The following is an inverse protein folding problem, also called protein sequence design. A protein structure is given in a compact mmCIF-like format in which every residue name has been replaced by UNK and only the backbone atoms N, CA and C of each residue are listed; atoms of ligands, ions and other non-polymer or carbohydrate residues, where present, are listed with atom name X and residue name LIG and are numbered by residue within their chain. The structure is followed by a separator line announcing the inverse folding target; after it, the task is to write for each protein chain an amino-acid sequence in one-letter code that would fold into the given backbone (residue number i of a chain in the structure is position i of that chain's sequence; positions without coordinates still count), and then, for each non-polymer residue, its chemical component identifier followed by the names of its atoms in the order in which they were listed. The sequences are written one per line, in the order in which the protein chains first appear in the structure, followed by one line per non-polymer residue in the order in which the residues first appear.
data_IF_183435362403
#
_entry.id   IF_183435362403
#
_cell.length_a   1.000
_cell.length_b   1.000
_cell.length_c   1.000
_cell.angle_alpha   90.00
_cell.angle_beta   90.00
_cell.angle_gamma   90.00
#
_symmetry.space_group_name_H-M   'P 1'
#
loop_
_entity.id
_entity.type
_entity.pdbx_description
1 polymer ?
#
# COMPACT_ATOMS: atom_id res chain seq x y z
N UNK A 1 -4.36 14.28 -17.00
CA UNK A 1 -4.88 13.82 -15.65
C UNK A 1 -5.48 14.99 -15.13
N UNK A 2 -6.19 14.58 -14.30
CA UNK A 2 -7.41 16.15 -13.44
C UNK A 2 -6.19 16.65 -13.01
N UNK A 3 -6.16 17.56 -11.87
CA UNK A 3 -5.43 18.32 -10.99
C UNK A 3 -5.32 17.70 -9.96
N UNK A 4 -6.56 16.85 -9.35
CA UNK A 4 -5.91 15.69 -8.23
C UNK A 4 -5.07 15.11 -8.70
N UNK A 5 -4.99 14.46 -9.60
CA UNK A 5 -4.16 13.23 -9.90
C UNK A 5 -2.89 13.87 -10.25
N UNK A 6 -2.64 14.55 -10.80
CA UNK A 6 -1.18 15.65 -10.43
C UNK A 6 -1.02 16.04 -9.13
N UNK A 7 -1.31 16.49 -8.54
CA UNK A 7 -1.52 17.28 -6.98
C UNK A 7 -0.83 15.58 -6.52
N UNK A 8 -1.72 14.88 -6.22
CA UNK A 8 -1.11 13.42 -5.44
C UNK A 8 0.10 12.92 -6.42
N UNK A 9 -0.07 12.73 -7.71
CA UNK A 9 1.86 12.33 -8.37
C UNK A 9 2.35 13.43 -7.47
N UNK A 10 2.30 14.78 -7.36
CA UNK A 10 3.59 15.47 -7.04
C UNK A 10 4.07 14.75 -5.79
N UNK A 11 2.99 15.04 -4.86
CA UNK A 11 3.23 14.67 -3.41
C UNK A 11 3.62 13.37 -3.20
N UNK A 12 3.08 12.60 -3.92
CA UNK A 12 3.85 10.97 -3.52
C UNK A 12 5.41 10.61 -3.76
N UNK A 13 5.81 11.47 -5.15
CA UNK A 13 6.78 11.68 -5.79
C UNK A 13 7.90 11.89 -5.06
N UNK A 14 7.59 13.49 -4.75
CA UNK A 14 8.61 14.21 -3.54
C UNK A 14 8.87 13.44 -2.61
N UNK A 15 8.01 12.71 -1.67
CA UNK A 15 7.71 11.86 -0.90
C UNK A 15 8.80 10.49 -1.01
N UNK A 16 8.64 10.08 -2.06
CA UNK A 16 9.12 8.97 -2.21
C UNK A 16 10.52 9.40 -2.46
N UNK A 17 11.20 10.66 -2.82
CA UNK A 17 12.63 10.61 -3.45
C UNK A 17 13.07 11.32 -1.71
N UNK A 18 12.41 11.91 -0.98
CA UNK A 18 12.91 11.92 0.56
C UNK A 18 13.24 10.71 1.00
N UNK A 19 12.24 10.01 1.26
CA UNK A 19 12.30 8.55 1.92
C UNK A 19 13.77 8.17 1.24
N UNK A 20 14.14 7.67 -0.27
CA UNK A 20 14.68 7.42 -1.01
C UNK A 20 16.44 8.06 -0.41
N UNK A 21 15.96 9.36 -0.12
CA UNK A 21 17.62 9.86 0.62
C UNK A 21 18.05 10.00 1.94
N UNK A 22 17.02 9.77 2.67
CA UNK A 22 16.66 9.54 3.78
C UNK A 22 17.81 8.18 4.73
N UNK A 23 17.42 8.31 6.00
CA UNK A 23 18.47 7.52 6.70
C UNK A 23 17.51 6.25 7.58
N UNK A 24 16.22 6.26 7.22
CA UNK A 24 15.51 5.33 7.89
C UNK A 24 15.28 4.22 6.82
N UNK A 25 15.21 2.58 7.20
CA UNK A 25 15.61 1.67 6.10
C UNK A 25 13.23 1.50 5.94
N UNK A 26 12.13 2.13 6.47
CA UNK A 26 11.33 1.98 6.28
C UNK A 26 10.56 2.90 6.69
N UNK A 27 9.10 3.65 5.82
CA UNK A 27 8.85 4.29 6.08
C UNK A 27 7.24 3.89 5.60
N UNK A 28 6.09 3.99 6.55
CA UNK A 28 4.96 4.11 6.18
C UNK A 28 4.23 5.62 5.87
N UNK A 29 3.77 5.36 4.75
CA UNK A 29 3.07 7.13 4.35
C UNK A 29 1.42 6.39 4.26
N UNK A 30 0.59 7.45 4.99
CA UNK A 30 -0.77 7.00 4.78
C UNK A 30 -1.37 8.70 4.47
N UNK A 31 -2.43 8.80 3.40
CA UNK A 31 -2.41 9.87 3.29
C UNK A 31 -3.87 10.42 4.09
N UNK A 32 -4.31 11.87 4.45
CA UNK A 32 -5.21 12.39 5.28
C UNK A 32 -6.25 11.94 6.30
N UNK A 33 -6.60 11.15 5.23
CA UNK A 33 -8.00 10.45 4.77
C UNK A 33 -8.34 9.03 5.15
N UNK A 34 -7.46 8.47 5.77
CA UNK A 34 -7.30 7.14 6.48
C UNK A 34 -7.89 7.13 7.77
N UNK A 35 -8.28 5.69 8.28
CA UNK A 35 -8.53 5.18 9.44
C UNK A 35 -8.06 3.68 9.28
N UNK A 36 -7.44 3.15 10.54
CA UNK A 36 -6.36 2.41 10.31
C UNK A 36 -6.98 1.39 11.69
N UNK A 37 -6.50 0.49 11.91
CA UNK A 37 -6.82 -1.17 12.98
C UNK A 37 -6.35 -0.51 13.84
N UNK A 38 -6.62 -0.48 15.20
CA UNK A 38 -6.08 0.04 16.64
C UNK A 38 -5.06 -1.14 17.06
N UNK A 39 -4.86 -2.52 16.35
CA UNK A 39 -3.89 -3.15 16.50
C UNK A 39 -3.14 -3.48 15.45
N UNK A 40 -2.95 -2.35 14.38
CA UNK A 40 -2.26 -2.14 13.63
C UNK A 40 -0.79 -2.65 13.54
N UNK A 41 -0.16 -2.17 14.42
CA UNK A 41 1.37 -2.49 14.97
C UNK A 41 1.27 -3.83 15.28
N UNK A 42 0.59 -4.68 16.03
CA UNK A 42 0.70 -6.20 16.56
C UNK A 42 0.78 -6.77 15.03
N UNK A 43 -0.39 -6.21 14.34
CA UNK A 43 -0.93 -7.22 12.85
C UNK A 43 0.51 -6.89 11.58
N UNK A 44 1.14 -5.77 11.89
CA UNK A 44 2.18 -5.78 10.80
C UNK A 44 3.23 -6.61 11.65
N UNK A 45 3.77 -6.42 12.54
CA UNK A 45 4.87 -7.03 13.47
C UNK A 45 4.49 -8.85 13.40
N UNK A 46 3.69 -9.34 12.95
CA UNK A 46 3.18 -10.99 12.71
C UNK A 46 3.26 -11.04 11.35
N UNK A 47 2.84 -10.39 10.47
CA UNK A 47 3.20 -10.11 8.96
C UNK A 47 4.93 -9.88 8.73
N UNK A 48 5.10 -9.28 9.26
CA UNK A 48 6.73 -8.79 8.59
C UNK A 48 7.51 -9.74 8.11
N UNK A 49 7.77 -10.61 9.17
CA UNK A 49 9.10 -11.72 9.15
C UNK A 49 8.50 -12.37 7.70
N UNK A 50 7.16 -12.19 7.16
CA UNK A 50 7.50 -13.07 5.74
C UNK A 50 7.24 -12.63 4.51
N UNK A 51 8.07 -11.66 4.63
CA UNK A 51 8.70 -10.10 3.61
C UNK A 51 9.61 -10.55 3.08
N UNK A 52 10.14 -10.96 1.99
CA UNK A 52 10.98 -11.58 1.20
C UNK A 52 11.81 -10.82 1.34
N UNK A 53 13.60 -11.04 1.42
CA UNK A 53 14.46 -10.04 1.35
C UNK A 53 14.58 -9.32 -0.25
N UNK A 54 14.61 -7.61 0.22
CA UNK A 54 14.66 -6.62 -1.25
C UNK A 54 12.55 -6.24 -1.74
N UNK A 55 12.41 -6.65 -0.58
CA UNK A 55 10.57 -6.04 -0.99
C UNK A 55 10.90 -4.41 -0.99
N UNK A 56 9.77 -4.48 -1.68
CA UNK A 56 9.97 -2.87 -2.54
C UNK A 56 8.99 -1.89 -1.92
N UNK A 57 7.46 -2.29 -1.77
CA UNK A 57 6.14 -1.97 -1.20
C UNK A 57 5.26 -2.71 -0.76
N UNK A 58 5.17 -2.24 0.33
CA UNK A 58 3.77 -2.95 0.97
C UNK A 58 2.25 -1.99 1.14
N UNK A 59 1.36 -2.10 0.20
CA UNK A 59 0.16 -1.59 0.53
C UNK A 59 -0.53 -2.70 1.68
N UNK A 60 -1.16 -1.45 2.59
CA UNK A 60 -1.41 -1.34 3.79
C UNK A 60 -2.79 -1.22 4.03
N UNK A 61 -3.64 -0.51 2.86
CA UNK A 61 -4.93 -0.30 2.35
C UNK A 61 -4.69 -0.14 0.82
N UNK A 62 -5.88 -0.20 0.57
CA UNK A 62 -5.53 -0.33 -1.42
C UNK A 62 -7.34 -0.59 -1.92
N UNK A 63 -7.65 -0.03 -3.32
CA UNK A 63 -9.36 0.11 -3.25
C UNK A 63 -9.73 -0.92 -3.71
N UNK A 64 -9.19 -1.77 -4.61
CA UNK A 64 -9.45 -3.38 -5.18
C UNK A 64 -8.03 -3.96 -5.57
N UNK A 65 -8.01 -5.03 -5.46
CA UNK A 65 -6.74 -5.93 -6.10
C UNK A 65 -7.55 -7.31 -6.09
N UNK A 66 -7.90 -7.64 -7.83
CA UNK A 66 -8.84 -9.17 -8.07
C UNK A 66 -8.19 -10.15 -7.90
N UNK A 67 -6.87 -9.86 -7.95
CA UNK A 67 -5.46 -11.19 -8.14
C UNK A 67 -5.19 -11.54 -6.58
N UNK A 68 -5.27 -10.45 -5.41
CA UNK A 68 -5.23 -11.41 -3.75
C UNK A 68 -5.98 -12.50 -3.92
N UNK A 69 -7.30 -12.74 -4.41
CA UNK A 69 -7.88 -13.80 -4.53
C UNK A 69 -6.75 -15.35 -4.71
N UNK A 70 -6.11 -14.89 -6.37
CA UNK A 70 -5.60 -15.79 -7.10
C UNK A 70 -4.44 -16.24 -6.78
N UNK A 71 -3.40 -15.70 -5.99
CA UNK A 71 -2.11 -15.82 -6.14
C UNK A 71 -2.28 -16.17 -3.91
N UNK A 72 -1.59 -17.63 -3.72
CA UNK A 72 -1.19 -17.90 -2.02
C UNK A 72 -0.94 -16.99 -1.59
N UNK A 73 -1.16 -16.53 -0.39
CA UNK A 73 -0.53 -15.62 0.38
C UNK A 73 1.17 -16.12 1.07
N UNK A 74 2.11 -15.70 1.18
CA UNK A 74 3.24 -15.89 1.86
C UNK A 74 2.99 -16.66 2.77
N UNK A 75 3.86 -17.50 3.11
CA UNK A 75 4.06 -18.45 4.49
C UNK A 75 4.78 -17.67 5.45
N UNK A 76 4.21 -18.03 6.77
CA UNK A 76 4.49 -17.24 7.88
C UNK A 76 5.72 -18.38 8.30
N UNK A 77 6.79 -17.76 8.51
CA UNK A 77 8.29 -18.82 9.24
C UNK A 77 7.83 -18.99 10.91
N UNK A 78 7.31 -18.91 11.59
CA UNK A 78 6.78 -19.05 12.38
C UNK A 78 5.53 -19.85 12.60
N UNK A 79 4.96 -20.08 11.63
CA UNK A 79 3.10 -20.71 11.67
C UNK A 79 2.83 -21.87 12.24
N UNK A 80 4.09 -22.22 13.23
CA UNK A 80 4.08 -23.27 14.36
C UNK A 80 3.10 -22.67 15.63
N UNK A 81 2.04 -22.91 15.65
CA UNK A 81 0.88 -22.60 16.91
C UNK A 81 0.30 -21.16 16.47
N UNK A 82 -0.87 -21.84 16.02
CA UNK A 82 -2.19 -20.90 16.30
C UNK A 82 -1.84 -19.57 17.20
N UNK A 83 -2.55 -18.28 16.44
CA UNK A 83 -2.35 -17.16 16.84
C UNK A 83 -4.06 -17.41 17.75
N UNK A 84 -3.83 -18.57 18.86
CA UNK A 84 -4.76 -18.71 19.84
C UNK A 84 -4.57 -17.90 21.12
N UNK A 85 -5.48 -17.20 21.82
CA UNK A 85 -5.69 -16.87 22.97
C UNK A 85 -5.30 -15.00 22.86
N UNK A 86 -5.89 -14.64 22.11
CA UNK A 86 -6.53 -13.25 22.93
C UNK A 86 -7.52 -13.17 23.60
N UNK A 87 -8.23 -13.21 24.33
CA UNK A 87 -9.52 -13.98 25.79
C UNK A 87 -10.62 -12.99 24.77
N UNK A 88 -10.61 -11.84 23.84
CA UNK A 88 -11.87 -11.17 23.68
C UNK A 88 -11.94 -10.97 21.78
N UNK A 89 -11.13 -12.05 21.33
CA UNK A 89 -11.71 -12.59 19.70
C UNK A 89 -12.23 -13.72 20.04
N UNK A 90 -13.19 -14.31 20.11
CA UNK A 90 -13.57 -16.01 18.95
C UNK A 90 -14.03 -14.95 17.45
N UNK A 91 -13.34 -15.44 16.36
CA UNK A 91 -13.81 -15.80 14.76
C UNK A 91 -13.57 -14.25 14.01
N UNK A 92 -12.22 -13.97 13.36
CA UNK A 92 -12.48 -14.86 11.65
C UNK A 92 -11.51 -13.84 10.90
N UNK A 93 -11.13 -12.82 11.25
CA UNK A 93 -10.00 -12.32 10.36
C UNK A 93 -8.55 -12.87 10.31
N UNK A 94 -8.05 -13.49 9.11
CA UNK A 94 -6.42 -13.80 9.60
C UNK A 94 -6.22 -12.63 8.00
N UNK A 95 -5.43 -11.57 8.55
CA UNK A 95 -4.21 -10.96 7.75
C UNK A 95 -3.05 -11.73 7.18
N UNK A 96 -3.39 -11.18 6.43
CA UNK A 96 -1.83 -12.25 5.45
C UNK A 96 -1.71 -11.34 4.54
N UNK A 97 -0.28 -11.64 4.30
CA UNK A 97 0.64 -10.94 3.01
C UNK A 97 0.49 -11.62 1.83
N UNK A 98 0.03 -11.08 0.71
CA UNK A 98 -0.05 -11.34 -0.50
C UNK A 98 0.95 -10.58 -1.52
N UNK A 99 1.47 -11.80 -2.47
CA UNK A 99 2.19 -10.82 -3.81
C UNK A 99 1.25 -9.71 -4.61
N UNK A 100 1.24 -8.55 -4.69
CA UNK A 100 0.33 -7.76 -5.23
C UNK A 100 0.79 -7.25 -6.79
N UNK A 101 -0.52 -7.31 -7.45
CA UNK A 101 -0.34 -7.71 -9.20
C UNK A 101 -0.91 -6.18 -9.06
N UNK A 102 -1.90 -5.61 -8.95
CA UNK A 102 -2.73 -4.52 -9.70
C UNK A 102 -3.26 -3.81 -8.27
N UNK A 103 -2.86 -3.22 -7.43
CA UNK A 103 -3.13 -2.29 -6.28
C UNK A 103 -3.71 -1.13 -6.76
N UNK A 104 -4.81 -0.70 -6.36
CA UNK A 104 -5.63 0.69 -7.30
C UNK A 104 -5.83 1.58 -5.74
N UNK A 105 -5.63 2.62 -5.72
CA UNK A 105 -5.48 3.67 -4.80
C UNK A 105 -4.11 3.68 -4.06
N UNK A 106 -3.74 4.77 -3.46
CA UNK A 106 -2.46 4.88 -2.43
C UNK A 106 -2.79 5.33 -1.59
N UNK A 107 -3.34 5.15 -0.59
CA UNK A 107 -4.19 5.47 0.19
C UNK A 107 -3.11 5.07 1.93
N UNK A 108 -2.64 4.03 1.78
CA UNK A 108 -1.73 4.07 2.31
C UNK A 108 -0.74 2.34 2.02
N UNK A 109 0.92 2.56 2.49
CA UNK A 109 1.66 1.62 1.65
C UNK A 109 2.86 2.11 3.11
N UNK A 110 3.43 0.83 3.24
CA UNK A 110 5.01 1.06 3.76
C UNK A 110 5.90 0.56 2.54
N UNK A 111 7.00 0.82 2.70
CA UNK A 111 7.84 1.27 1.19
C UNK A 111 9.19 1.34 1.98
N UNK A 112 10.39 0.80 1.47
CA UNK A 112 11.53 0.23 1.68
C UNK A 112 12.39 1.47 1.11
N UNK A 113 13.82 1.92 1.32
CA UNK A 113 14.25 3.17 1.41
C UNK A 113 14.52 3.12 -0.31
N UNK A 114 14.87 1.35 -0.56
CA UNK A 114 15.44 1.07 -1.53
C UNK A 114 14.40 0.95 -2.76
N UNK A 115 13.18 0.60 -2.40
CA UNK A 115 11.84 0.46 -3.11
C UNK A 115 11.65 1.98 -3.49
N UNK A 116 11.70 2.93 -2.63
CA UNK A 116 11.46 4.36 -2.58
C UNK A 116 12.37 5.10 -3.42
N UNK A 117 13.55 4.42 -3.95
CA UNK A 117 14.83 5.12 -4.59
C UNK A 117 14.26 4.23 -6.22
N UNK A 118 13.78 3.43 -6.59
CA UNK A 118 13.66 2.32 -7.60
C UNK A 118 12.50 3.01 -8.04
N UNK A 119 11.18 3.15 -7.32
CA UNK A 119 10.28 4.04 -7.93
C UNK A 119 10.30 4.76 -8.06
N UNK A 120 11.20 5.94 -7.49
CA UNK A 120 11.19 7.66 -8.12
C UNK A 120 12.34 7.13 -9.38
N UNK A 121 13.53 6.57 -9.44
CA UNK A 121 14.25 6.53 -10.72
C UNK A 121 13.56 5.99 -11.78
N UNK A 122 12.76 4.72 -11.57
CA UNK A 122 12.06 4.21 -13.08
C UNK A 122 10.77 5.38 -13.22
N UNK A 123 10.33 6.15 -12.47
CA UNK A 123 9.20 7.18 -12.61
C UNK A 123 9.80 8.66 -13.12
N UNK A 124 11.53 8.85 -13.03
CA UNK A 124 12.19 10.10 -12.84
C UNK A 124 12.55 9.70 -14.90
N UNK A 125 13.61 9.20 -14.58
CA UNK A 125 14.45 8.77 -16.13
C UNK A 125 14.56 7.26 -16.53
N UNK A 126 13.55 6.20 -16.83
CA UNK A 126 14.18 5.52 -17.69
C UNK A 126 14.28 4.92 -19.11
N UNK A 127 14.92 4.59 -19.76
CA UNK A 127 14.87 4.23 -21.15
C UNK A 127 13.75 2.98 -21.54
N UNK A 128 12.72 2.19 -20.54
CA UNK A 128 12.03 1.04 -20.59
C UNK A 128 10.83 1.86 -20.05
N UNK A 129 10.46 3.14 -19.25
CA UNK A 129 9.53 3.58 -19.23
C UNK A 129 8.84 4.93 -20.48
N UNK A 130 9.56 5.15 -20.83
CA UNK A 130 9.63 6.39 -21.80
C UNK A 130 9.96 7.46 -21.32
N UNK A 131 10.19 8.74 -21.85
CA UNK A 131 10.20 9.99 -21.49
C UNK A 131 8.95 11.03 -20.42
N UNK A 132 7.92 10.12 -20.38
CA UNK A 132 6.56 10.20 -19.47
C UNK A 132 5.89 9.31 -19.14
N UNK A 133 6.91 8.62 -18.21
CA UNK A 133 6.26 7.92 -16.94
C UNK A 133 5.30 8.70 -16.00
N UNK A 134 6.17 9.25 -15.05
CA UNK A 134 5.33 10.36 -14.60
C UNK A 134 4.43 11.16 -15.48
N UNK A 135 2.99 11.45 -14.61
CA UNK A 135 2.26 12.54 -14.90
C UNK A 135 1.55 11.97 -16.64
N UNK A 136 2.18 10.65 -17.08
CA UNK A 136 0.77 9.91 -18.21
C UNK A 136 -0.20 9.48 -17.86
N UNK A 137 -0.45 9.19 -16.82
CA UNK A 137 -1.51 8.06 -15.98
C UNK A 137 -1.49 8.10 -14.29
N UNK A 138 -2.65 8.26 -13.92
CA UNK A 138 -2.82 8.02 -12.70
C UNK A 138 -1.55 7.34 -11.64
N UNK A 139 -1.01 7.47 -10.35
CA UNK A 139 -0.36 7.34 -9.38
C UNK A 139 0.11 5.82 -9.01
N UNK A 140 -1.54 5.18 -8.97
CA UNK A 140 -1.88 3.86 -8.55
C UNK A 140 -1.55 3.13 -9.97
N UNK A 141 -2.58 3.58 -11.56
CA UNK A 141 -2.11 2.87 -12.55
C UNK A 141 -0.59 2.78 -13.20
N UNK A 142 0.18 3.48 -12.31
CA UNK A 142 2.02 3.93 -12.55
C UNK A 142 2.45 2.62 -11.62
N UNK A 143 2.11 2.42 -10.51
CA UNK A 143 2.49 1.09 -9.89
C UNK A 143 2.24 -0.20 -10.03
N UNK A 144 0.95 -0.38 -10.65
CA UNK A 144 0.51 -1.53 -11.91
C UNK A 144 1.46 -1.83 -12.74
N UNK A 145 1.64 -0.71 -13.56
CA UNK A 145 2.94 -0.85 -14.48
C UNK A 145 4.26 -1.18 -13.84
N UNK A 146 4.81 -0.85 -12.70
CA UNK A 146 5.90 -1.25 -12.00
C UNK A 146 5.68 -2.66 -11.90
N UNK A 147 4.65 -2.91 -10.55
CA UNK A 147 4.57 -4.32 -10.53
C UNK A 147 4.47 -5.31 -11.29
N UNK A 148 3.59 -5.21 -12.57
CA UNK A 148 3.57 -5.95 -13.94
C UNK A 148 4.57 -6.09 -14.51
N UNK A 149 5.20 -4.80 -14.59
CA UNK A 149 6.42 -4.99 -15.10
C UNK A 149 7.86 -5.31 -14.33
N UNK A 150 7.42 -6.55 -13.39
CA UNK A 150 8.55 -6.42 -12.40
C UNK A 150 10.03 -5.36 -11.84
N UNK A 151 9.03 -4.21 -11.91
CA UNK A 151 10.39 -3.50 -11.50
C UNK A 151 10.69 -3.08 -10.15
N UNK A 152 9.57 -3.60 -9.54
CA UNK A 152 9.24 -3.17 -8.00
C UNK A 152 8.61 -4.65 -7.22
N UNK A 153 9.31 -5.24 -6.47
CA UNK A 153 8.47 -6.12 -5.69
C UNK A 153 7.64 -5.77 -4.86
N UNK A 154 6.64 -5.95 -5.19
CA UNK A 154 5.46 -5.88 -4.14
C UNK A 154 4.31 -6.81 -3.65
N UNK A 155 3.96 -6.24 -2.33
CA UNK A 155 2.94 -7.29 -1.55
C UNK A 155 1.66 -6.24 -0.84
N UNK A 156 0.55 -6.95 -0.29
CA UNK A 156 -0.46 -6.18 -0.36
C UNK A 156 -0.93 -7.02 0.93
N UNK A 157 -1.68 -6.44 2.20
CA UNK A 157 -1.98 -6.99 3.33
C UNK A 157 -3.89 -7.24 2.86
N UNK A 158 -3.89 -8.37 3.40
CA UNK A 158 -5.33 -8.65 3.12
C UNK A 158 -6.36 -9.67 4.13
N UNK A 159 -7.37 -9.09 4.58
CA UNK A 159 -7.75 -7.47 4.36
C UNK A 159 -7.26 -6.25 4.49
N UNK A 160 -7.24 -5.63 4.06
CA UNK A 160 -6.80 -4.09 4.49
C UNK A 160 -7.01 -3.48 5.79
N UNK A 161 -5.42 -3.09 6.08
CA UNK A 161 -5.61 -2.72 7.79
C UNK A 161 -5.77 -1.07 8.17
N UNK A 162 -6.02 -0.40 6.59
CA UNK A 162 -6.10 0.85 6.64
C UNK A 162 -7.29 0.82 5.59
N UNK A 163 -8.03 1.93 5.52
CA UNK A 163 -9.06 2.12 4.61
C UNK A 163 -9.70 3.73 4.62
N UNK A 164 -9.96 4.34 3.01
CA UNK A 164 -10.42 5.91 3.11
C UNK A 164 -11.89 5.86 4.31
N UNK A 165 -11.46 7.54 5.36
CA UNK A 165 -13.11 7.78 5.61
C UNK A 165 -13.82 8.27 4.50
N UNK A 166 -13.66 8.75 4.05
CA UNK A 166 -14.75 9.35 2.51
C UNK A 166 -14.97 10.01 3.26
N UNK A 167 -15.20 10.55 4.96
CA UNK A 167 -16.20 11.68 5.47
C UNK A 167 -16.06 12.90 5.04
N UNK A 168 -15.33 13.49 4.08
CA UNK A 168 -14.91 14.77 3.72
C UNK A 168 -14.76 15.17 2.27
N UNK A 169 -15.39 15.91 1.34
CA UNK A 169 -14.99 15.98 -0.11
C UNK A 169 -13.21 16.32 -0.56
N UNK A 170 -12.91 15.53 -1.79
CA UNK A 170 -11.32 16.60 -1.49
C UNK A 170 -11.50 17.87 -1.85
N UNK A 171 -10.37 18.46 -1.76
CA UNK A 171 -10.24 19.74 -1.50
C UNK A 171 -9.62 20.49 -2.54
N UNK A 172 -9.21 19.53 -4.07
CA UNK A 172 -8.13 19.81 -5.01
C UNK A 172 -9.82 18.89 -6.19
N UNK A 173 -10.55 17.93 -5.68
CA UNK A 173 -11.76 17.43 -6.83
C UNK A 173 -12.88 17.69 -6.20
N UNK A 174 -13.43 18.29 -6.57
CA UNK A 174 -14.92 17.82 -6.24
C UNK A 174 -15.47 16.81 -6.01
N UNK A 175 -16.15 16.15 -4.61
CA UNK A 175 -16.65 15.03 -4.66
C UNK A 175 -15.61 14.15 -3.14
N UNK A 176 -16.17 12.94 -2.89
CA UNK A 176 -15.49 11.78 -2.69
C UNK A 176 -14.70 10.78 -3.11
N UNK A 177 -14.88 10.61 -4.61
CA UNK A 177 -14.13 9.39 -5.24
C UNK A 177 -14.76 8.15 -5.49
N UNK A 178 -14.13 7.25 -5.54
CA UNK A 178 -15.09 6.04 -5.51
C UNK A 178 -16.10 5.66 -4.62
N UNK A 179 -17.19 4.95 -4.46
CA UNK A 179 -17.95 4.68 -3.56
C UNK A 179 -17.39 3.12 -2.56
N UNK A 180 -16.47 2.53 -3.23
CA UNK A 180 -15.75 1.40 -2.76
C UNK A 180 -15.11 1.72 -1.46
N UNK A 181 -15.46 0.75 -0.55
CA UNK A 181 -14.77 1.02 0.76
C UNK A 181 -14.87 -0.45 1.62
N UNK A 182 -13.46 -0.34 2.21
CA UNK A 182 -13.14 -1.86 2.96
C UNK A 182 -13.61 -1.64 4.59
N UNK A 183 -13.66 -2.50 5.15
CA UNK A 183 -14.14 -2.39 6.46
C UNK A 183 -13.06 -2.74 7.53
N UNK A 184 -12.89 -2.35 8.46
CA UNK A 184 -11.78 -2.47 9.67
C UNK A 184 -12.55 -3.21 10.65
N UNK A 185 -11.77 -4.13 11.14
CA UNK A 185 -12.48 -4.67 12.44
C UNK A 185 -12.78 -3.83 13.78
N UNK A 186 -11.64 -3.32 14.09
CA UNK A 186 -11.30 -2.22 15.10
C UNK A 186 -11.13 -1.04 14.76
N UNK A 187 -11.86 0.16 14.25
CA UNK A 187 -11.06 0.89 13.92
C UNK A 187 -10.76 2.20 14.92
N UNK A 188 -10.18 2.87 14.69
CA UNK A 188 -9.39 3.54 15.83
C UNK A 188 -10.27 5.19 16.01
N UNK A 189 -11.44 4.96 14.58
CA UNK A 189 -12.22 6.65 14.79
C UNK A 189 -13.60 6.02 15.28
N UNK A 190 -13.43 4.77 15.74
CA UNK A 190 -14.98 4.57 16.23
C UNK A 190 -15.08 4.73 17.88
#
# INVERSE_FOLDING_TARGET
LSRGMIACWNSHFRLLRHIATGSDDVAIVLEDDVDIEYNSHAILDGLWDALPVGWDIVFLGHCWSPHEDFFPPLPLPNATSSFESHPYRTDRIRYRLHPSLTPKCTHAYAVSRSGAARISDSTHHSQFTGPSFAYGRALDQAFVRLVQGRRISAFSIVPSIVVQTKKSPSDITGGNGSSWRDVLLDSTLA
#
